data_IF_037416567569
#
_entry.id   IF_037416567569
#
_cell.length_a   1.000
_cell.length_b   1.000
_cell.length_c   1.000
_cell.angle_alpha   90.00
_cell.angle_beta   90.00
_cell.angle_gamma   90.00
#
_symmetry.space_group_name_H-M   'P 1'
#
loop_
_entity.id
_entity.type
_entity.pdbx_description
1 polymer ?
#
# COMPACT_ATOMS: atom_id res chain seq x y z
N UNK A 1 11.18 -2.25 21.27
CA UNK A 1 12.37 -2.91 20.89
C UNK A 1 12.51 -3.10 19.57
N UNK A 2 13.33 -2.54 18.48
CA UNK A 2 13.06 -2.78 17.28
C UNK A 2 14.19 -3.97 16.99
N UNK A 3 13.59 -5.28 16.67
CA UNK A 3 13.99 -6.24 16.39
C UNK A 3 15.31 -6.14 15.44
N UNK A 4 16.46 -6.04 15.67
CA UNK A 4 17.33 -5.72 14.79
C UNK A 4 17.11 -7.13 13.72
N UNK A 5 17.52 -6.72 12.35
CA UNK A 5 17.09 -7.52 11.60
C UNK A 5 18.16 -8.83 11.33
N UNK A 6 17.94 -10.04 11.34
CA UNK A 6 19.47 -11.07 10.64
C UNK A 6 20.74 -10.38 9.57
N UNK A 7 19.81 -9.39 8.95
CA UNK A 7 20.92 -9.01 8.05
C UNK A 7 21.67 -7.66 8.91
N UNK A 8 21.35 -7.46 9.66
CA UNK A 8 21.96 -6.12 10.17
C UNK A 8 22.85 -6.86 11.41
N UNK A 9 22.44 -7.44 11.98
CA UNK A 9 23.26 -8.23 12.83
C UNK A 9 24.80 -8.94 11.97
N UNK A 10 24.45 -9.85 11.17
CA UNK A 10 25.69 -10.42 9.84
C UNK A 10 26.18 -9.45 9.85
N UNK A 11 26.01 -8.17 8.88
CA UNK A 11 26.75 -7.22 8.28
C UNK A 11 27.99 -6.71 9.55
N UNK A 12 27.45 -6.79 10.73
CA UNK A 12 28.22 -6.31 11.91
C UNK A 12 28.98 -7.07 12.57
N UNK A 13 28.35 -8.44 12.19
CA UNK A 13 29.39 -10.24 12.75
C UNK A 13 30.54 -9.79 11.29
N UNK A 14 30.22 -10.00 10.70
CA UNK A 14 31.20 -9.73 9.09
C UNK A 14 31.80 -8.45 9.29
N UNK A 15 31.93 -7.72 9.10
CA UNK A 15 32.38 -6.16 9.54
C UNK A 15 33.59 -6.39 10.72
N UNK A 16 32.96 -7.25 11.71
CA UNK A 16 34.00 -7.07 12.66
C UNK A 16 34.95 -8.25 12.21
N UNK A 17 34.62 -9.22 11.38
CA UNK A 17 35.58 -10.49 11.05
C UNK A 17 36.80 -9.75 10.14
N UNK A 18 36.60 -9.20 9.40
CA UNK A 18 36.95 -8.75 8.36
C UNK A 18 38.15 -7.48 8.71
N UNK A 19 37.73 -6.85 9.89
CA UNK A 19 38.39 -6.15 10.85
C UNK A 19 39.51 -6.72 11.54
N UNK A 20 39.10 -8.07 12.52
CA UNK A 20 39.94 -8.97 12.68
C UNK A 20 41.15 -9.66 11.72
N UNK A 21 40.78 -10.24 11.08
CA UNK A 21 41.26 -10.84 9.70
C UNK A 21 42.16 -10.03 9.24
N UNK A 22 42.06 -9.16 9.06
CA UNK A 22 42.84 -7.99 7.99
C UNK A 22 43.48 -6.53 8.51
N UNK A 23 42.60 -6.24 9.73
CA UNK A 23 43.56 -4.87 10.68
C UNK A 23 42.33 -3.71 9.83
N UNK A 24 41.56 -4.31 8.90
CA UNK A 24 40.88 -3.13 8.65
C UNK A 24 39.45 -2.39 9.03
N UNK A 25 39.30 -1.64 9.31
CA UNK A 25 37.55 -1.52 9.86
C UNK A 25 36.62 -1.32 8.23
N UNK A 26 35.50 -2.05 8.46
CA UNK A 26 34.54 -2.13 7.10
C UNK A 26 33.16 -1.52 7.94
N UNK A 27 32.81 -0.47 7.22
CA UNK A 27 31.61 0.21 7.59
C UNK A 27 30.36 -1.12 7.31
N UNK A 28 29.70 -1.66 8.01
CA UNK A 28 28.25 -2.59 8.03
C UNK A 28 28.00 -2.50 6.66
N UNK A 29 27.31 -1.31 6.45
CA UNK A 29 27.08 -0.82 4.73
C UNK A 29 27.43 -1.63 3.79
N UNK A 30 28.90 -1.57 3.74
CA UNK A 30 29.75 -2.14 2.55
C UNK A 30 29.60 -3.38 2.44
N UNK A 31 29.07 -4.41 3.60
CA UNK A 31 28.94 -5.59 3.38
C UNK A 31 26.88 -6.17 2.99
N UNK A 32 27.77 -7.02 1.76
CA UNK A 32 26.64 -6.65 0.49
C UNK A 32 26.12 -8.68 1.28
N UNK A 33 24.30 -8.16 1.62
CA UNK A 33 23.99 -9.85 1.84
C UNK A 33 22.84 -10.04 0.55
N UNK A 34 22.28 -11.52 0.48
CA UNK A 34 21.22 -11.46 -0.27
C UNK A 34 20.96 -13.27 -0.08
N UNK A 35 19.78 -13.10 0.08
CA UNK A 35 19.24 -14.81 0.19
C UNK A 35 19.96 -15.67 -0.88
N UNK A 36 20.74 -16.96 -0.06
CA UNK A 36 21.12 -17.96 -1.10
C UNK A 36 20.42 -18.28 -2.11
N UNK A 37 20.75 -18.63 -3.30
CA UNK A 37 19.97 -19.38 -4.11
C UNK A 37 19.88 -20.53 -4.04
N UNK A 38 18.38 -21.23 -4.37
CA UNK A 38 17.78 -22.56 -4.33
C UNK A 38 18.80 -23.57 -4.39
N UNK A 39 19.32 -23.82 -5.61
CA UNK A 39 20.59 -24.23 -5.58
C UNK A 39 22.07 -24.68 -5.01
N UNK A 40 22.08 -23.93 -4.21
CA UNK A 40 23.30 -23.86 -2.88
C UNK A 40 22.39 -23.75 -1.93
N UNK A 41 23.20 -24.74 -1.14
CA UNK A 41 23.22 -24.81 0.83
C UNK A 41 23.62 -23.67 1.57
N UNK A 42 22.57 -23.03 2.12
CA UNK A 42 22.81 -21.96 2.65
C UNK A 42 21.43 -21.04 3.21
N UNK A 43 21.74 -20.11 4.07
CA UNK A 43 20.61 -19.39 4.34
C UNK A 43 20.54 -18.23 3.60
N UNK A 44 21.78 -17.18 4.17
CA UNK A 44 22.01 -16.19 3.22
C UNK A 44 23.26 -16.38 2.71
N UNK A 45 23.80 -15.39 1.66
CA UNK A 45 24.64 -15.27 1.07
C UNK A 45 25.77 -14.00 1.21
N UNK A 46 26.82 -13.68 1.15
CA UNK A 46 27.52 -12.78 1.37
C UNK A 46 28.38 -12.60 0.59
N UNK A 47 28.77 -11.29 -0.05
CA UNK A 47 29.32 -10.76 -1.59
C UNK A 47 30.83 -10.55 -0.91
N UNK A 48 31.34 -11.06 -1.93
CA UNK A 48 33.20 -10.90 -1.33
C UNK A 48 33.82 -9.65 -1.89
N UNK A 49 33.32 -9.53 -2.97
CA UNK A 49 33.91 -8.41 -4.14
C UNK A 49 34.18 -7.14 -3.68
N UNK A 50 33.29 -6.73 -2.99
CA UNK A 50 33.56 -4.87 -2.08
C UNK A 50 34.26 -5.50 -1.27
N UNK A 51 34.40 -6.56 -0.41
CA UNK A 51 35.64 -6.89 0.82
C UNK A 51 37.33 -7.34 0.00
N UNK A 52 37.51 -7.19 -0.91
CA UNK A 52 39.01 -7.86 -1.66
C UNK A 52 39.76 -6.64 -1.72
N UNK A 53 39.42 -5.41 -1.23
CA UNK A 53 40.33 -4.53 -1.33
C UNK A 53 41.33 -4.30 0.22
N UNK A 54 40.36 -4.88 0.98
CA UNK A 54 40.77 -5.35 2.49
C UNK A 54 41.59 -6.42 2.64
N UNK A 55 41.12 -7.67 2.31
CA UNK A 55 42.13 -9.21 1.82
C UNK A 55 42.95 -9.18 1.67
N UNK A 56 43.33 -8.07 0.12
CA UNK A 56 44.09 -8.16 -1.00
C UNK A 56 44.32 -9.83 -1.53
N UNK A 57 43.34 -10.37 -1.49
CA UNK A 57 43.40 -12.26 -1.61
C UNK A 57 42.18 -12.37 -2.74
N UNK A 58 42.17 -13.71 -3.23
CA UNK A 58 41.19 -14.01 -4.29
C UNK A 58 39.89 -13.95 -3.70
N UNK A 59 38.46 -13.52 -4.15
CA UNK A 59 37.85 -13.76 -3.74
C UNK A 59 36.95 -15.07 -2.96
N UNK A 60 37.59 -16.10 -3.52
CA UNK A 60 37.35 -17.54 -3.13
C UNK A 60 38.39 -17.95 -1.65
N UNK A 61 39.57 -17.29 -1.71
CA UNK A 61 40.51 -17.13 -0.83
C UNK A 61 40.08 -16.51 0.43
N UNK A 62 39.41 -14.87 -0.07
CA UNK A 62 38.66 -14.04 1.17
C UNK A 62 37.38 -14.76 1.90
N UNK A 63 36.34 -15.56 1.29
CA UNK A 63 35.32 -16.24 1.32
C UNK A 63 35.86 -16.93 2.48
N UNK A 64 36.52 -18.17 2.31
CA UNK A 64 37.38 -19.20 2.88
C UNK A 64 37.42 -19.24 4.43
N UNK A 65 38.59 -17.72 4.42
CA UNK A 65 38.97 -17.51 5.58
C UNK A 65 37.64 -16.80 6.27
N UNK A 66 36.77 -15.24 5.63
CA UNK A 66 35.83 -15.50 6.60
C UNK A 66 34.96 -16.28 6.62
N UNK A 67 34.70 -17.27 6.12
CA UNK A 67 34.24 -18.66 6.45
C UNK A 67 34.47 -19.44 7.62
N UNK A 68 35.49 -19.60 8.00
CA UNK A 68 36.18 -20.20 8.69
C UNK A 68 36.46 -19.19 10.32
N UNK A 69 36.62 -18.06 10.24
CA UNK A 69 36.67 -17.25 11.01
C UNK A 69 34.91 -17.08 11.74
N UNK A 70 34.17 -16.77 10.95
CA UNK A 70 32.72 -17.14 11.38
C UNK A 70 32.45 -18.16 11.99
N UNK A 71 32.31 -19.79 11.45
CA UNK A 71 32.03 -21.01 12.18
C UNK A 71 32.92 -20.83 13.84
N UNK A 72 34.22 -20.20 13.80
CA UNK A 72 35.08 -20.56 15.13
C UNK A 72 34.78 -19.43 15.93
N UNK A 73 33.66 -18.15 15.48
CA UNK A 73 33.46 -17.10 16.78
C UNK A 73 31.82 -16.69 16.87
N UNK A 74 31.06 -17.25 15.70
CA UNK A 74 29.72 -17.21 15.92
C UNK A 74 29.25 -18.77 15.81
N UNK A 75 28.50 -18.92 17.17
CA UNK A 75 27.61 -19.85 17.93
C UNK A 75 26.54 -20.60 16.74
N UNK A 76 26.03 -19.48 16.35
CA UNK A 76 24.81 -19.61 15.52
C UNK A 76 25.14 -20.01 13.98
N UNK A 77 26.38 -20.25 13.49
CA UNK A 77 26.34 -20.59 12.24
C UNK A 77 27.05 -21.61 12.41
N UNK A 78 26.34 -22.82 11.22
CA UNK A 78 26.23 -24.28 11.31
C UNK A 78 27.90 -24.58 10.55
N UNK A 79 27.35 -24.36 9.07
CA UNK A 79 28.24 -24.28 8.08
C UNK A 79 28.30 -23.35 7.12
N UNK A 80 29.38 -23.50 6.46
CA UNK A 80 30.00 -22.16 4.93
C UNK A 80 29.68 -22.80 3.64
N UNK A 81 29.85 -22.50 2.73
CA UNK A 81 30.33 -22.64 1.19
C UNK A 81 30.53 -21.80 0.45
N UNK A 82 31.89 -21.74 0.09
CA UNK A 82 32.04 -20.33 -0.80
C UNK A 82 32.18 -21.12 -2.17
N UNK A 83 31.20 -20.45 -3.03
CA UNK A 83 31.35 -20.71 -4.80
C UNK A 83 31.48 -19.27 -5.31
N UNK A 84 32.72 -19.16 -6.07
CA UNK A 84 32.60 -17.85 -7.19
C UNK A 84 33.07 -16.76 -6.35
N UNK A 85 33.00 -16.65 -5.25
CA UNK A 85 33.42 -15.31 -4.40
C UNK A 85 32.50 -14.95 -3.47
N UNK A 86 30.94 -15.75 -3.45
CA UNK A 86 29.81 -16.13 -2.79
C UNK A 86 30.12 -16.71 -1.78
N UNK A 87 29.68 -16.16 -0.03
CA UNK A 87 30.16 -16.85 1.09
C UNK A 87 28.52 -17.16 1.39
N UNK A 88 28.04 -18.45 1.22
CA UNK A 88 27.15 -18.74 1.65
C UNK A 88 27.00 -19.61 3.36
N UNK A 89 26.41 -18.77 3.72
CA UNK A 89 25.86 -19.24 5.32
C UNK A 89 25.16 -20.09 5.39
N UNK A 90 24.98 -21.32 6.77
CA UNK A 90 23.81 -21.63 7.05
C UNK A 90 23.56 -22.22 8.78
N UNK A 91 22.39 -21.06 8.85
CA UNK A 91 22.49 -21.13 10.32
C UNK A 91 22.07 -22.48 10.90
N UNK A 92 22.56 -22.49 12.52
CA UNK A 92 22.20 -23.62 13.17
C UNK A 92 20.20 -23.56 13.31
N UNK A 93 19.91 -24.56 13.93
CA UNK A 93 18.60 -25.43 14.07
C UNK A 93 18.01 -24.30 15.28
N UNK A 94 19.30 -24.11 16.24
CA UNK A 94 19.08 -23.62 17.11
C UNK A 94 18.65 -22.16 17.59
N UNK A 95 19.33 -21.57 16.13
CA UNK A 95 19.22 -19.99 15.97
C UNK A 95 17.42 -19.71 15.58
N UNK A 96 17.62 -20.50 14.65
CA UNK A 96 16.18 -20.52 13.90
C UNK A 96 14.87 -20.62 15.06
N UNK A 97 15.23 -21.78 15.81
CA UNK A 97 14.34 -21.91 17.06
C UNK A 97 14.06 -20.73 17.94
N UNK A 98 15.15 -20.21 18.00
CA UNK A 98 15.03 -18.64 19.09
C UNK A 98 14.40 -17.44 18.37
N UNK A 99 14.76 -17.29 17.14
CA UNK A 99 14.21 -16.70 16.03
C UNK A 99 12.67 -16.82 16.24
N UNK A 100 11.90 -18.06 16.20
CA UNK A 100 10.99 -18.20 15.88
C UNK A 100 10.05 -18.16 17.79
N UNK A 101 10.28 -18.09 18.64
CA UNK A 101 10.28 -17.82 19.73
C UNK A 101 10.47 -16.39 20.18
N UNK A 102 10.99 -15.25 19.50
CA UNK A 102 11.40 -14.18 19.63
C UNK A 102 10.16 -13.66 18.61
N UNK A 103 9.93 -14.16 17.62
CA UNK A 103 8.61 -13.41 16.93
C UNK A 103 7.55 -14.05 17.53
N UNK A 104 7.34 -15.04 18.21
CA UNK A 104 5.74 -15.26 18.72
C UNK A 104 5.93 -15.12 20.27
N UNK A 105 6.71 -14.45 21.00
CA UNK A 105 6.77 -13.81 21.93
C UNK A 105 6.81 -12.23 22.28
N UNK A 106 7.12 -11.52 20.94
CA UNK A 106 6.64 -9.86 20.37
C UNK A 106 5.57 -9.94 19.95
N UNK A 107 4.45 -9.08 20.64
CA UNK A 107 2.74 -9.14 20.16
C UNK A 107 2.97 -8.28 19.18
N UNK A 108 4.05 -6.90 18.65
CA UNK A 108 4.11 -6.63 17.42
C UNK A 108 5.18 -6.45 16.86
N UNK A 109 5.67 -8.00 16.40
CA UNK A 109 6.93 -7.96 16.00
C UNK A 109 6.71 -7.68 13.95
N UNK A 110 7.60 -6.87 13.68
CA UNK A 110 7.37 -6.37 12.29
C UNK A 110 7.34 -5.16 12.50
N UNK A 111 6.61 -4.41 13.37
CA UNK A 111 5.77 -3.06 13.49
C UNK A 111 7.22 -2.18 13.34
N UNK A 112 6.85 -0.72 13.37
CA UNK A 112 8.37 0.26 13.57
C UNK A 112 7.96 1.60 14.20
N UNK A 113 8.45 1.49 15.52
CA UNK A 113 8.76 2.41 16.48
C UNK A 113 7.65 3.99 15.60
N UNK A 114 7.05 4.54 16.79
CA UNK A 114 6.47 5.89 16.26
C UNK A 114 8.21 6.72 15.68
N UNK A 115 7.53 7.34 14.41
CA UNK A 115 8.85 8.29 13.84
C UNK A 115 8.38 9.82 13.95
N UNK A 116 7.10 10.13 14.56
CA UNK A 116 7.15 11.33 15.03
C UNK A 116 6.28 11.75 13.49
N UNK A 117 6.27 11.14 12.31
CA UNK A 117 6.10 12.05 11.23
C UNK A 117 3.70 11.55 11.42
N UNK A 118 2.94 12.13 10.75
CA UNK A 118 1.74 12.14 10.50
C UNK A 118 1.44 12.17 9.16
N UNK A 119 0.50 11.22 8.32
CA UNK A 119 0.16 10.59 7.09
C UNK A 119 -1.58 10.99 7.30
N UNK A 120 -1.97 11.72 6.17
CA UNK A 120 -3.35 11.46 5.92
C UNK A 120 -3.65 10.82 5.00
N UNK A 121 -4.34 9.86 5.01
CA UNK A 121 -4.97 8.92 4.22
C UNK A 121 -6.32 9.08 3.69
N UNK A 122 -6.43 9.67 2.57
CA UNK A 122 -8.24 10.03 2.19
C UNK A 122 -8.62 8.86 1.50
N UNK A 123 -9.91 7.92 1.68
CA UNK A 123 -10.71 7.06 0.94
C UNK A 123 -11.84 6.80 1.82
N UNK A 124 -12.85 6.49 0.77
CA UNK A 124 -14.50 5.92 1.38
C UNK A 124 -14.98 7.31 0.93
N UNK A 125 -14.82 7.86 0.24
CA UNK A 125 -15.52 9.19 -0.22
C UNK A 125 -16.74 8.83 -1.67
N UNK A 126 -17.51 8.22 -1.64
CA UNK A 126 -18.71 7.76 -2.63
C UNK A 126 -19.20 9.16 -3.09
N UNK A 127 -19.86 9.34 -3.93
CA UNK A 127 -21.32 10.48 -4.51
C UNK A 127 -22.34 9.71 -3.50
N UNK A 128 -22.82 10.88 -2.82
CA UNK A 128 -23.83 10.67 -1.43
C UNK A 128 -25.50 10.45 -2.74
N UNK A 129 -25.43 10.73 -3.79
CA UNK A 129 -26.22 10.16 -4.34
C UNK A 129 -26.75 9.04 -5.27
N UNK A 130 -25.72 7.72 -4.89
CA UNK A 130 -25.21 6.72 -5.73
C UNK A 130 -25.57 5.41 -5.09
N UNK A 131 -26.32 4.17 -5.29
CA UNK A 131 -25.67 3.58 -4.41
C UNK A 131 -24.11 2.95 -4.77
N UNK A 132 -23.55 2.01 -3.51
CA UNK A 132 -22.46 1.49 -3.54
C UNK A 132 -22.31 0.61 -4.52
N UNK A 133 -21.16 0.11 -4.87
CA UNK A 133 -20.91 -1.06 -5.83
C UNK A 133 -19.41 -1.77 -5.74
N UNK A 134 -19.27 -2.71 -6.14
CA UNK A 134 -17.78 -3.27 -5.89
C UNK A 134 -16.72 -2.94 -6.29
N UNK A 135 -16.92 -1.48 -6.99
CA UNK A 135 -15.74 -0.36 -7.14
C UNK A 135 -15.20 0.13 -5.69
N UNK A 136 -16.47 0.58 -5.06
CA UNK A 136 -16.35 1.62 -3.60
C UNK A 136 -15.85 0.55 -2.53
N UNK A 137 -16.25 -0.70 -2.50
CA UNK A 137 -15.36 -1.56 -1.64
C UNK A 137 -14.12 -1.79 -2.00
N UNK A 138 -13.61 -2.33 -3.34
CA UNK A 138 -12.11 -2.22 -3.93
C UNK A 138 -11.42 -0.85 -3.06
N UNK A 139 -11.90 0.06 -3.20
CA UNK A 139 -11.42 1.73 -3.14
C UNK A 139 -11.33 1.65 -1.66
N UNK A 140 -12.49 1.52 -0.68
CA UNK A 140 -12.33 1.05 0.89
C UNK A 140 -11.38 0.38 1.16
N UNK A 141 -10.99 -0.95 0.95
CA UNK A 141 -9.97 -2.03 1.13
C UNK A 141 -8.30 -1.29 0.60
N UNK A 142 -8.20 -0.87 -0.71
CA UNK A 142 -7.02 0.15 -0.22
C UNK A 142 -6.76 1.03 0.41
N UNK A 143 -7.45 2.23 0.58
CA UNK A 143 -7.12 2.95 1.63
C UNK A 143 -7.23 2.31 2.86
N UNK A 144 -7.63 1.38 3.37
CA UNK A 144 -7.64 0.74 4.72
C UNK A 144 -6.37 -0.18 4.94
N UNK A 145 -5.96 -0.56 3.69
CA UNK A 145 -4.94 -1.58 3.89
C UNK A 145 -3.33 -0.77 3.54
N UNK A 146 -3.61 0.50 2.89
CA UNK A 146 -2.76 1.50 2.39
C UNK A 146 -2.58 1.89 4.01
N UNK A 147 -3.71 2.80 4.88
CA UNK A 147 -3.69 3.21 6.12
C UNK A 147 -2.39 1.81 7.34
N UNK A 148 -3.16 0.96 7.31
CA UNK A 148 -2.73 -0.35 8.27
C UNK A 148 -0.53 -0.28 7.93
N UNK A 149 -0.67 -0.52 6.51
CA UNK A 149 0.92 -0.35 6.54
C UNK A 149 2.12 0.52 6.62
N UNK A 150 1.14 1.84 6.87
CA UNK A 150 1.97 3.15 7.18
C UNK A 150 1.77 2.87 8.72
N UNK A 151 0.99 2.71 9.52
CA UNK A 151 0.52 2.40 10.79
C UNK A 151 1.78 2.05 11.66
N UNK A 152 1.79 0.68 10.74
CA UNK A 152 2.60 -0.30 10.70
C UNK A 152 4.40 -0.23 10.51
N UNK A 153 4.87 0.79 9.80
CA UNK A 153 5.93 1.46 10.02
C UNK A 153 5.92 2.67 10.49
N UNK A 154 5.57 2.60 11.50
CA UNK A 154 5.64 3.66 12.44
C UNK A 154 4.94 5.18 12.35
N UNK A 155 3.86 5.46 11.71
CA UNK A 155 3.19 6.61 11.13
C UNK A 155 2.35 7.23 11.80
N UNK A 156 2.04 7.92 12.05
CA UNK A 156 0.75 8.43 12.79
C UNK A 156 -0.21 8.64 11.23
N UNK A 157 -1.23 7.56 11.62
CA UNK A 157 -2.06 8.11 9.77
C UNK A 157 -3.68 8.74 10.78
N UNK A 158 -3.58 9.56 9.95
CA UNK A 158 -5.30 9.98 9.95
C UNK A 158 -6.15 9.37 8.86
N UNK A 159 -7.14 9.24 9.07
CA UNK A 159 -8.30 8.21 8.12
C UNK A 159 -8.95 9.67 7.67
N UNK A 160 -9.45 10.06 6.68
CA UNK A 160 -10.34 11.09 6.12
C UNK A 160 -10.89 10.35 5.07
N UNK A 161 -12.04 11.41 5.10
CA UNK A 161 -13.18 11.19 3.75
C UNK A 161 -13.96 12.60 3.37
N UNK A 162 -14.12 12.33 2.37
CA UNK A 162 -15.51 13.78 1.97
C UNK A 162 -16.60 13.52 1.77
N UNK A 163 -17.17 14.23 2.30
CA UNK A 163 -18.81 14.02 2.17
C UNK A 163 -18.84 14.77 0.50
N UNK A 164 -19.01 13.71 -0.61
CA UNK A 164 -19.76 14.62 -1.58
C UNK A 164 -21.02 14.67 -1.27
N UNK A 165 -21.87 15.87 -0.91
CA UNK A 165 -23.07 16.54 -1.21
C UNK A 165 -23.62 17.57 -1.80
N UNK A 166 -22.42 18.31 -2.81
CA UNK A 166 -23.00 19.37 -3.77
C UNK A 166 -22.08 19.17 -4.95
N UNK A 167 -23.04 19.27 -6.06
CA UNK A 167 -22.62 18.99 -7.58
C UNK A 167 -23.83 18.43 -8.40
N UNK A 168 -23.56 19.24 -9.48
CA UNK A 168 -24.76 18.86 -10.49
C UNK A 168 -25.41 17.41 -10.50
N UNK A 169 -24.54 16.58 -9.86
CA UNK A 169 -25.25 15.09 -10.12
C UNK A 169 -26.45 15.16 -8.87
N UNK A 170 -26.10 15.61 -7.77
CA UNK A 170 -27.15 16.12 -6.84
C UNK A 170 -28.17 16.76 -7.28
N UNK A 171 -28.06 17.83 -8.07
CA UNK A 171 -28.98 18.90 -8.36
C UNK A 171 -29.85 17.79 -9.64
N UNK A 172 -29.53 16.99 -10.28
CA UNK A 172 -29.87 16.32 -10.70
C UNK A 172 -30.73 15.19 -10.28
N UNK A 173 -30.62 14.77 -9.45
CA UNK A 173 -31.51 14.06 -8.35
C UNK A 173 -32.55 14.75 -7.79
N UNK A 174 -32.06 15.97 -6.95
CA UNK A 174 -33.13 16.40 -6.40
C UNK A 174 -34.33 17.15 -7.14
N UNK A 175 -34.13 17.40 -8.68
CA UNK A 175 -35.09 18.09 -9.84
C UNK A 175 -35.71 16.83 -9.90
N UNK A 176 -35.28 16.13 -10.28
CA UNK A 176 -36.48 14.82 -10.71
C UNK A 176 -37.54 14.56 -9.18
N UNK A 177 -36.88 15.08 -7.89
CA UNK A 177 -37.79 14.25 -7.09
C UNK A 177 -38.52 15.34 -7.19
N UNK A 178 -38.45 16.58 -7.28
CA UNK A 178 -39.24 17.82 -6.75
C UNK A 178 -40.48 17.69 -8.49
N UNK A 179 -40.14 17.26 -9.41
CA UNK A 179 -41.03 17.56 -10.18
C UNK A 179 -41.54 16.07 -10.47
N UNK A 180 -41.24 14.76 -10.12
CA UNK A 180 -42.26 13.41 -10.17
C UNK A 180 -42.07 12.68 -8.89
N UNK A 181 -41.42 13.39 -7.88
CA UNK A 181 -41.34 12.64 -6.32
C UNK A 181 -42.83 12.94 -5.10
N UNK A 182 -43.59 14.09 -6.11
CA UNK A 182 -44.44 14.25 -5.40
C UNK A 182 -44.77 14.37 -3.37
N UNK A 183 -43.49 14.50 -3.22
CA UNK A 183 -43.23 14.45 -1.78
C UNK A 183 -42.96 13.06 -0.81
N UNK A 184 -42.26 12.16 -1.52
CA UNK A 184 -42.13 10.74 -1.43
C UNK A 184 -40.76 11.32 -0.26
N UNK A 185 -40.85 10.08 0.70
CA UNK A 185 -39.63 9.88 1.52
C UNK A 185 -38.99 8.62 1.59
N UNK A 186 -37.40 8.62 2.36
CA UNK A 186 -37.59 7.01 2.29
C UNK A 186 -38.35 6.25 2.92
N UNK A 187 -38.99 6.53 4.27
CA UNK A 187 -39.87 6.40 4.95
C UNK A 187 -40.95 5.66 3.97
N UNK A 188 -41.51 6.49 3.44
CA UNK A 188 -43.12 6.86 2.66
C UNK A 188 -43.17 5.40 1.47
N UNK A 189 -41.55 5.66 0.76
CA UNK A 189 -41.03 5.03 -0.17
C UNK A 189 -40.74 2.83 0.62
N UNK A 190 -40.55 2.64 1.89
CA UNK A 190 -39.64 1.93 2.25
C UNK A 190 -38.57 1.63 1.74
N UNK A 191 -37.29 2.31 1.21
CA UNK A 191 -36.34 2.59 0.80
C UNK A 191 -35.38 3.29 1.49
N UNK A 192 -33.69 2.72 1.63
CA UNK A 192 -32.73 3.44 2.01
C UNK A 192 -33.06 4.32 1.05
N UNK A 193 -31.85 5.85 2.07
CA UNK A 193 -32.43 7.37 1.22
C UNK A 193 -31.17 6.50 -0.30
N UNK A 194 -30.54 6.29 0.20
CA UNK A 194 -29.09 5.90 -1.62
C UNK A 194 -29.88 5.69 -2.42
N UNK A 195 -30.86 4.22 -2.43
CA UNK A 195 -31.78 3.90 -2.94
C UNK A 195 -32.56 4.73 -3.73
N UNK A 196 -33.64 5.37 -2.93
CA UNK A 196 -34.66 6.68 -3.12
C UNK A 196 -33.37 7.40 -4.39
N UNK A 197 -32.61 7.95 -3.47
CA UNK A 197 -31.62 9.13 -4.90
C UNK A 197 -31.68 8.74 -5.78
N UNK A 198 -30.64 7.42 -5.57
CA UNK A 198 -30.66 6.61 -6.76
C UNK A 198 -31.72 6.26 -7.89
N UNK A 199 -32.74 5.89 -7.50
CA UNK A 199 -33.98 5.62 -8.56
C UNK A 199 -34.18 7.23 -9.29
N UNK A 200 -34.42 8.26 -8.28
CA UNK A 200 -34.51 9.72 -8.91
C UNK A 200 -33.37 10.53 -9.78
N UNK A 201 -31.96 9.80 -9.78
CA UNK A 201 -31.18 10.12 -10.43
C UNK A 201 -31.62 9.69 -11.72
N UNK A 202 -31.95 8.27 -12.13
CA UNK A 202 -31.84 7.34 -13.10
C UNK A 202 -33.37 7.94 -13.81
N UNK A 203 -34.35 8.42 -12.86
CA UNK A 203 -35.31 9.27 -13.68
C UNK A 203 -35.09 10.78 -14.06
N UNK A 204 -34.45 11.17 -14.07
CA UNK A 204 -34.08 12.38 -14.70
C UNK A 204 -33.18 12.15 -15.82
N UNK A 205 -31.94 10.90 -15.49
CA UNK A 205 -31.64 10.67 -17.11
C UNK A 205 -32.21 10.24 -18.18
N UNK A 206 -33.43 9.44 -17.45
CA UNK A 206 -34.41 9.10 -18.87
C UNK A 206 -35.42 10.88 -19.66
N UNK A 207 -35.65 11.20 -18.19
CA UNK A 207 -36.61 12.47 -18.85
C UNK A 207 -35.72 13.41 -19.61
N UNK A 208 -34.34 13.23 -19.13
CA UNK A 208 -33.57 14.17 -19.50
C UNK A 208 -33.10 13.86 -21.21
N UNK A 209 -33.21 12.47 -21.39
CA UNK A 209 -33.18 11.95 -22.68
C UNK A 209 -33.80 12.19 -23.93
N UNK A 210 -35.04 11.85 -23.40
CA UNK A 210 -36.39 12.61 -24.11
C UNK A 210 -36.25 14.25 -24.36
N UNK A 211 -36.32 14.91 -23.68
CA UNK A 211 -35.82 16.53 -23.94
C UNK A 211 -35.23 16.74 -25.00
N UNK A 212 -33.97 16.18 -25.01
CA UNK A 212 -32.77 16.15 -26.01
C UNK A 212 -33.29 15.13 -27.80
N UNK A 213 -34.35 14.78 -27.77
CA UNK A 213 -34.59 14.06 -28.64
C UNK A 213 -35.46 14.66 -29.32
N UNK A 214 -36.39 15.67 -28.40
CA UNK A 214 -37.50 16.51 -28.86
C UNK A 214 -36.77 17.54 -29.35
N UNK A 215 -35.77 18.31 -28.20
CA UNK A 215 -34.86 19.48 -29.67
C UNK A 215 -33.93 18.96 -30.66
N UNK A 216 -33.55 18.13 -30.88
CA UNK A 216 -33.09 17.44 -31.64
C UNK A 216 -33.72 16.89 -33.42
N UNK A 217 -35.22 16.33 -32.67
CA UNK A 217 -36.30 16.81 -33.66
C UNK A 217 -36.70 17.95 -34.70
N UNK A 218 -36.23 19.05 -33.69
CA UNK A 218 -36.74 20.26 -33.71
C UNK A 218 -35.63 21.41 -34.38
N UNK A 219 -34.48 20.33 -34.65
CA UNK A 219 -33.58 20.96 -35.50
C UNK A 219 -32.36 21.48 -34.82
N UNK A 220 -32.26 21.10 -33.49
CA UNK A 220 -30.93 21.31 -32.66
C UNK A 220 -29.77 20.42 -32.59
N UNK A 221 -28.50 20.57 -32.66
CA UNK A 221 -27.54 19.39 -32.68
C UNK A 221 -27.31 18.85 -31.22
N UNK A 222 -27.19 18.18 -31.48
CA UNK A 222 -26.96 16.98 -30.48
C UNK A 222 -26.18 17.96 -29.26
N UNK A 223 -25.19 18.56 -28.99
CA UNK A 223 -24.54 19.48 -28.23
C UNK A 223 -25.21 20.82 -27.84
N UNK A 224 -25.94 20.92 -28.95
CA UNK A 224 -27.18 22.07 -28.55
C UNK A 224 -28.20 21.67 -27.69
N UNK A 225 -28.70 20.33 -27.84
CA UNK A 225 -29.68 19.96 -27.22
C UNK A 225 -29.14 19.45 -25.84
N UNK A 226 -27.93 19.12 -25.50
CA UNK A 226 -28.09 18.71 -24.13
C UNK A 226 -27.57 19.87 -23.31
N UNK A 227 -26.98 20.90 -23.82
CA UNK A 227 -26.85 22.17 -23.03
C UNK A 227 -28.23 23.02 -22.83
N UNK A 228 -29.44 22.65 -23.28
CA UNK A 228 -30.66 23.34 -23.27
C UNK A 228 -31.34 22.29 -23.26
N UNK A 229 -31.45 21.57 -22.81
CA UNK A 229 -32.96 20.35 -22.47
C UNK A 229 -32.97 20.92 -21.17
N UNK A 230 -34.92 21.19 -20.58
CA UNK A 230 -34.69 22.54 -19.51
C UNK A 230 -34.61 21.57 -18.15
N UNK A 231 -34.67 20.10 -17.94
CA UNK A 231 -33.71 19.31 -16.92
C UNK A 231 -32.70 20.17 -16.42
N UNK A 232 -31.88 19.92 -17.71
CA UNK A 232 -30.18 20.58 -17.09
C UNK A 232 -30.11 21.81 -16.97
N UNK A 233 -30.91 22.72 -17.87
CA UNK A 233 -30.92 24.09 -17.06
C UNK A 233 -31.09 24.70 -15.89
N UNK A 234 -32.75 23.77 -15.58
CA UNK A 234 -32.75 23.94 -13.89
C UNK A 234 -31.69 23.17 -12.77
N UNK A 235 -31.05 21.93 -13.75
CA UNK A 235 -30.39 21.51 -12.28
C UNK A 235 -28.66 22.29 -12.10
N UNK A 236 -28.73 23.29 -13.58
CA UNK A 236 -27.62 24.09 -13.75
C UNK A 236 -28.00 25.75 -12.68
N UNK A 237 -29.09 25.87 -12.78
CA UNK A 237 -29.24 26.55 -11.93
C UNK A 237 -29.36 26.74 -10.20
N UNK A 238 -29.81 25.17 -9.95
CA UNK A 238 -30.30 24.62 -8.63
C UNK A 238 -28.67 24.94 -8.03
N UNK A 239 -27.62 24.48 -8.73
CA UNK A 239 -26.35 24.46 -8.47
C UNK A 239 -25.63 25.66 -8.24
N UNK A 240 -26.50 26.92 -8.82
CA UNK A 240 -25.71 28.50 -8.75
C UNK A 240 -26.08 28.99 -7.92
N UNK A 241 -27.41 28.70 -6.99
CA UNK A 241 -27.90 28.75 -6.47
C UNK A 241 -27.87 28.34 -4.57
N UNK A 242 -27.05 27.26 -4.97
CA UNK A 242 -26.39 26.54 -3.79
C UNK A 242 -25.12 27.32 -3.45
#
# INVERSE_FOLDING_TARGET
>A
MSSTSIESILSSELAQAIESLYGQPVAPALVQLQATRKEFDGDITAVMFPLLKMSRKSPEQTGEEVGAYLIDNIPYIDSYQVIKGFLNLKFSASFWKERLKDVASTPDFGRRANNGKTIMVEYSSPNTNKPLHLGHIRNNLLGWSVSKLLEANGYRVMKVNLVNDRGIHICKSMIAWQRFGKGETPESAHLKGDSLVGSYYVLFDKAYKKEIETLTTQGASQEEAEKQAPLMVEAQEMLRKW
#
